data_IF_824446359279
#
_entry.id   IF_824446359279
#
_cell.length_a   1.000
_cell.length_b   1.000
_cell.length_c   1.000
_cell.angle_alpha   90.00
_cell.angle_beta   90.00
_cell.angle_gamma   90.00
#
_symmetry.space_group_name_H-M   'P 1'
#
loop_
_entity.id
_entity.type
_entity.pdbx_description
1 polymer ?
#
# COMPACT_ATOMS: atom_id res chain seq x y z
N UNK A 1 46.46 31.09 46.74
CA UNK A 1 45.41 31.88 45.68
C UNK A 1 45.19 30.72 45.08
N UNK A 2 44.37 29.81 44.65
CA UNK A 2 43.87 28.57 44.31
C UNK A 2 42.60 28.71 43.29
N UNK A 3 43.49 29.17 42.00
CA UNK A 3 42.16 29.32 40.62
C UNK A 3 41.34 28.02 40.29
N UNK A 4 40.04 28.28 40.30
CA UNK A 4 38.84 27.03 39.94
C UNK A 4 39.21 26.37 38.59
N UNK A 5 39.14 24.80 38.62
CA UNK A 5 39.20 24.20 37.15
C UNK A 5 38.27 23.86 36.70
N UNK A 6 38.35 25.17 35.38
CA UNK A 6 36.49 25.32 35.11
C UNK A 6 36.42 23.81 34.39
N UNK A 7 35.38 22.60 34.72
CA UNK A 7 35.36 21.24 34.37
C UNK A 7 34.20 21.94 33.51
N UNK A 8 34.28 21.82 31.80
CA UNK A 8 33.98 22.05 30.48
C UNK A 8 33.04 20.35 30.58
N UNK A 9 32.14 20.16 30.46
CA UNK A 9 31.66 18.95 30.61
C UNK A 9 30.80 19.01 29.22
N UNK A 10 31.67 18.10 27.95
CA UNK A 10 31.42 18.07 26.61
C UNK A 10 30.16 17.14 26.78
N UNK A 11 28.70 17.77 26.70
CA UNK A 11 27.49 17.06 26.19
C UNK A 11 27.39 16.47 25.03
N UNK A 12 27.75 15.33 24.43
CA UNK A 12 27.87 14.32 23.75
C UNK A 12 26.67 14.07 23.06
N UNK A 13 26.21 14.80 22.28
CA UNK A 13 25.14 14.95 21.69
C UNK A 13 24.54 13.75 20.94
N UNK A 14 24.72 12.73 21.45
CA UNK A 14 23.47 11.29 20.17
C UNK A 14 22.52 11.66 19.80
N UNK A 15 22.92 12.62 17.95
CA UNK A 15 21.77 12.42 17.40
C UNK A 15 21.70 11.01 17.04
N UNK A 16 20.48 10.26 17.55
CA UNK A 16 19.86 8.73 17.03
C UNK A 16 19.14 9.31 15.63
N UNK A 17 19.67 9.08 14.81
CA UNK A 17 19.07 9.45 13.93
C UNK A 17 17.77 7.93 13.54
N UNK A 18 16.68 8.35 13.79
CA UNK A 18 15.87 7.29 13.91
C UNK A 18 15.91 7.35 11.70
N UNK A 19 16.47 6.45 11.45
CA UNK A 19 16.06 5.69 10.39
C UNK A 19 14.74 4.71 10.14
N UNK A 20 14.20 5.91 9.67
CA UNK A 20 12.62 5.44 9.50
C UNK A 20 12.61 3.76 8.20
N UNK A 21 13.30 3.15 8.44
CA UNK A 21 13.39 1.83 7.82
C UNK A 21 11.47 1.58 7.66
N UNK A 22 11.54 1.97 6.56
CA UNK A 22 10.25 1.73 5.90
C UNK A 22 9.82 0.30 5.73
N UNK A 23 9.18 -0.16 6.96
CA UNK A 23 8.70 -1.99 7.05
C UNK A 23 8.23 -2.24 5.66
N UNK A 24 8.66 -3.50 5.14
CA UNK A 24 8.58 -3.89 3.86
C UNK A 24 7.16 -4.79 4.32
N UNK A 25 5.87 -4.51 3.67
CA UNK A 25 4.45 -5.05 3.32
C UNK A 25 5.09 -6.57 1.93
N UNK A 26 4.83 -7.41 3.03
CA UNK A 26 4.61 -8.45 2.09
C UNK A 26 2.80 -8.92 1.93
N UNK A 27 2.80 -9.34 0.39
CA UNK A 27 1.09 -9.79 0.45
C UNK A 27 1.20 -11.31 -0.01
N UNK A 28 0.48 -11.89 0.47
CA UNK A 28 0.58 -13.46 0.54
C UNK A 28 -0.91 -14.03 -0.33
N UNK A 29 -1.05 -15.20 -1.14
CA UNK A 29 -1.59 -15.35 -1.79
C UNK A 29 -2.94 -15.91 -0.78
N UNK A 30 -4.47 -15.84 -0.25
CA UNK A 30 -4.99 -16.82 0.48
C UNK A 30 -4.64 -16.14 1.58
N UNK A 31 -5.31 -17.27 2.30
CA UNK A 31 -4.62 -16.89 4.50
C UNK A 31 -3.42 -17.30 4.45
N UNK A 32 -2.46 -17.37 3.48
CA UNK A 32 -1.09 -18.35 3.77
C UNK A 32 0.18 -16.95 4.64
N UNK A 33 0.92 -17.23 5.42
CA UNK A 33 2.23 -16.58 5.61
C UNK A 33 3.21 -17.38 5.22
N UNK A 34 3.42 -18.17 4.18
CA UNK A 34 4.03 -19.10 3.46
C UNK A 34 5.45 -17.91 2.75
N UNK A 35 6.72 -18.20 3.02
CA UNK A 35 7.45 -16.93 1.93
C UNK A 35 7.16 -17.60 0.29
N UNK A 36 7.00 -18.54 0.14
CA UNK A 36 6.60 -19.39 -1.37
C UNK A 36 5.56 -18.61 -1.72
N UNK A 37 4.06 -18.30 -1.12
CA UNK A 37 3.06 -17.38 -1.23
C UNK A 37 2.97 -16.20 -1.67
N UNK A 38 4.49 -15.28 -1.43
CA UNK A 38 4.16 -13.85 -1.65
C UNK A 38 3.85 -13.72 -3.41
N UNK A 39 2.62 -12.90 -3.44
CA UNK A 39 2.15 -12.56 -4.91
C UNK A 39 3.44 -11.25 -5.21
N UNK A 40 3.31 -10.23 -3.82
CA UNK A 40 3.88 -9.03 -4.30
C UNK A 40 4.36 -9.09 -2.78
N UNK A 41 5.16 -7.70 -3.17
CA UNK A 41 5.91 -6.31 -1.49
C UNK A 41 5.79 -5.12 -1.81
N UNK A 42 5.67 -4.44 -1.28
CA UNK A 42 5.25 -3.13 -0.99
C UNK A 42 7.18 -2.60 -0.03
N UNK A 43 7.45 -1.95 -0.41
CA UNK A 43 8.88 -1.10 0.32
C UNK A 43 8.61 0.58 -0.13
N UNK A 44 8.84 1.25 1.24
CA UNK A 44 8.25 2.37 0.86
C UNK A 44 6.62 2.37 -0.03
N UNK A 45 7.32 3.13 -1.21
CA UNK A 45 5.73 3.87 -1.80
C UNK A 45 5.67 2.94 -3.58
N UNK A 46 6.83 1.63 -3.32
CA UNK A 46 7.12 1.35 -4.51
C UNK A 46 6.07 -0.55 -4.51
N UNK A 47 5.95 -1.45 -5.10
CA UNK A 47 4.66 -2.67 -4.95
C UNK A 47 5.89 -3.02 -5.92
N UNK A 48 6.51 -4.20 -5.39
CA UNK A 48 7.20 -5.49 -6.54
C UNK A 48 7.05 -6.37 -6.68
N UNK A 49 7.44 -7.19 -7.42
CA UNK A 49 6.83 -8.69 -8.48
C UNK A 49 7.46 -9.82 -6.82
N UNK A 50 6.26 -10.47 -6.64
CA UNK A 50 7.19 -11.79 -5.53
C UNK A 50 7.97 -10.90 -4.45
N UNK A 51 8.63 -11.38 -3.78
CA UNK A 51 9.73 -11.12 -2.83
C UNK A 51 11.18 -9.97 -3.31
N UNK A 52 10.60 -9.54 -4.51
CA UNK A 52 12.04 -8.79 -5.37
C UNK A 52 11.99 -7.76 -4.66
N UNK A 53 13.32 -6.77 -4.84
CA UNK A 53 13.47 -5.46 -4.83
C UNK A 53 14.26 -4.72 -5.52
N UNK A 54 14.47 -5.34 -7.03
CA UNK A 54 15.22 -5.20 -7.76
C UNK A 54 13.86 -3.88 -8.75
N UNK A 55 14.58 -2.86 -9.31
CA UNK A 55 14.30 -1.79 -9.74
C UNK A 55 13.24 -2.10 -11.14
N UNK A 56 14.25 -3.27 -11.59
CA UNK A 56 13.33 -3.58 -12.91
C UNK A 56 12.01 -4.46 -12.39
N UNK A 57 11.53 -4.91 -11.58
CA UNK A 57 10.40 -5.66 -10.90
C UNK A 57 9.49 -5.21 -9.93
N UNK A 58 9.43 -3.76 -10.23
CA UNK A 58 8.65 -2.49 -9.52
C UNK A 58 7.42 -2.90 -10.86
N UNK A 59 6.34 -3.42 -10.41
CA UNK A 59 4.43 -3.43 -10.92
C UNK A 59 4.48 -1.89 -10.60
N UNK A 60 4.32 -1.53 -9.85
CA UNK A 60 3.42 0.15 -9.91
C UNK A 60 4.19 0.83 -8.60
N UNK A 61 3.97 2.04 -8.36
CA UNK A 61 4.33 2.90 -7.07
C UNK A 61 3.40 3.82 -7.13
N UNK A 62 3.24 4.82 -5.36
CA UNK A 62 2.51 5.66 -5.16
C UNK A 62 3.32 6.85 -5.29
N UNK A 63 2.48 7.96 -5.69
CA UNK A 63 2.88 9.38 -6.05
C UNK A 63 1.98 10.21 -5.74
N UNK A 64 1.82 11.06 -5.00
CA UNK A 64 0.24 12.45 -5.41
C UNK A 64 -0.75 11.89 -4.91
N UNK A 65 -1.14 10.69 -4.38
CA UNK A 65 -2.16 10.29 -4.18
C UNK A 65 -2.50 9.49 -5.70
N UNK A 66 -1.82 9.17 -6.38
CA UNK A 66 -1.87 8.36 -7.62
C UNK A 66 -1.10 7.08 -7.45
N UNK A 67 -1.51 5.94 -8.93
CA UNK A 67 -1.03 4.90 -8.38
C UNK A 67 -0.21 5.41 -10.30
N UNK A 68 0.85 5.00 -10.42
CA UNK A 68 1.57 4.64 -11.50
C UNK A 68 2.15 3.78 -12.04
N UNK A 69 2.35 3.22 -13.11
CA UNK A 69 2.66 1.98 -13.70
C UNK A 69 4.09 1.48 -13.51
N UNK A 70 4.85 0.76 -12.77
CA UNK A 70 6.36 0.72 -12.87
C UNK A 70 6.87 1.53 -12.08
N UNK A 71 7.97 2.07 -12.73
CA UNK A 71 8.83 3.22 -12.19
C UNK A 71 8.54 4.77 -13.00
N UNK A 72 7.41 4.91 -13.69
CA UNK A 72 7.03 5.83 -14.33
C UNK A 72 6.85 7.29 -13.79
N UNK A 73 6.60 7.80 -14.07
CA UNK A 73 6.59 9.49 -13.34
C UNK A 73 5.47 10.33 -14.45
N UNK A 74 5.59 9.66 -15.85
CA UNK A 74 4.74 10.16 -16.90
C UNK A 74 3.24 10.40 -16.81
N UNK A 75 2.66 11.31 -16.95
CA UNK A 75 1.06 11.33 -16.88
C UNK A 75 0.63 10.31 -17.44
N UNK A 76 1.08 9.80 -18.53
CA UNK A 76 0.12 8.37 -19.35
C UNK A 76 0.18 7.40 -18.53
N UNK A 77 0.91 7.22 -17.71
CA UNK A 77 1.15 6.43 -17.25
C UNK A 77 0.63 6.15 -15.67
N UNK A 78 0.07 6.89 -15.33
CA UNK A 78 -1.55 7.27 -14.01
C UNK A 78 -2.14 6.16 -14.53
N UNK A 79 -2.10 4.90 -13.70
CA UNK A 79 -3.04 3.82 -14.10
C UNK A 79 -4.35 4.26 -12.48
N UNK A 80 -4.18 5.02 -11.62
CA UNK A 80 -5.56 5.43 -10.77
C UNK A 80 -5.13 6.73 -10.09
N UNK A 81 -5.80 7.79 -10.21
CA UNK A 81 -6.38 8.89 -9.15
C UNK A 81 -7.11 8.55 -8.26
N UNK A 82 -6.42 8.99 -6.80
CA UNK A 82 -7.25 8.56 -5.50
C UNK A 82 -7.47 9.41 -5.03
N UNK A 83 -9.57 10.14 -4.11
CA UNK A 83 -9.88 11.10 -3.57
C UNK A 83 -10.86 11.01 -2.90
N UNK A 84 -10.89 10.88 -1.84
CA UNK A 84 -12.45 10.57 -0.93
C UNK A 84 -12.17 9.16 -0.81
N UNK A 85 -11.58 8.15 -0.98
CA UNK A 85 -11.71 6.37 -0.84
C UNK A 85 -12.21 6.31 -2.23
N UNK A 86 -12.64 7.42 -3.40
CA UNK A 86 -12.57 7.25 -4.69
C UNK A 86 -11.57 6.56 -5.10
N UNK A 87 -11.65 5.57 -6.08
CA UNK A 87 -10.24 5.46 -7.28
C UNK A 87 -11.05 5.25 -8.59
N UNK A 88 -10.44 6.47 -8.79
CA UNK A 88 -10.49 6.91 -10.45
C UNK A 88 -9.67 6.08 -11.74
N UNK A 89 -10.30 6.04 -12.77
CA UNK A 89 -9.10 5.33 -13.98
C UNK A 89 -8.32 6.66 -14.48
N UNK A 90 -7.04 6.00 -14.21
CA UNK A 90 -6.29 7.28 -14.79
C UNK A 90 -5.77 8.40 -14.19
N UNK A 91 -6.06 9.66 -14.91
CA UNK A 91 -5.47 10.88 -14.44
C UNK A 91 -6.93 11.69 -14.20
N UNK A 92 -8.22 10.96 -13.96
CA UNK A 92 -9.44 11.56 -14.45
C UNK A 92 -9.78 11.76 -12.35
N UNK A 93 -10.91 13.06 -13.22
CA UNK A 93 -11.45 13.02 -11.89
C UNK A 93 -13.15 13.01 -11.85
N UNK A 94 -13.60 12.58 -12.86
CA UNK A 94 -14.78 12.54 -13.35
C UNK A 94 -15.82 11.45 -13.16
N UNK A 95 -16.93 11.30 -12.11
CA UNK A 95 -17.50 10.44 -11.26
C UNK A 95 -18.18 9.33 -11.99
N UNK A 96 -18.01 9.23 -13.77
CA UNK A 96 -18.45 8.38 -14.08
C UNK A 96 -16.93 7.45 -14.50
N UNK A 97 -15.51 7.82 -13.90
CA UNK A 97 -14.74 7.25 -14.10
C UNK A 97 -14.36 6.56 -12.88
N UNK A 98 -15.11 6.53 -11.96
CA UNK A 98 -14.56 5.62 -10.56
C UNK A 98 -14.61 4.13 -11.05
N UNK A 99 -13.50 3.43 -10.78
CA UNK A 99 -13.62 1.76 -10.58
C UNK A 99 -13.80 1.64 -9.86
N UNK A 100 -13.37 1.65 -8.45
CA UNK A 100 -14.48 1.58 -7.13
C UNK A 100 -14.26 2.42 -6.45
N UNK A 101 -15.01 2.56 -5.25
CA UNK A 101 -14.94 3.16 -4.00
C UNK A 101 -14.30 2.17 -2.51
N UNK A 102 -13.46 2.57 -1.82
CA UNK A 102 -13.43 2.13 -0.50
C UNK A 102 -13.92 2.55 0.38
N UNK A 103 -14.66 1.58 1.46
CA UNK A 103 -15.49 2.79 2.82
C UNK A 103 -15.28 2.05 3.76
N UNK A 104 -15.08 2.39 4.99
CA UNK A 104 -15.22 1.07 6.12
C UNK A 104 -14.89 -0.21 6.28
N UNK A 105 -13.56 -0.19 5.09
CA UNK A 105 -12.79 -1.43 4.67
C UNK A 105 -13.26 -2.28 3.44
N UNK A 106 -14.73 -1.69 3.43
CA UNK A 106 -14.89 -2.39 2.05
C UNK A 106 -14.81 -1.66 0.86
N UNK A 107 -14.90 -2.61 -0.03
CA UNK A 107 -14.33 -2.08 -1.56
C UNK A 107 -15.44 -2.40 -2.37
N UNK A 108 -16.07 -1.19 -3.16
CA UNK A 108 -17.50 -1.42 -3.80
C UNK A 108 -17.29 -1.30 -5.35
N UNK A 109 -17.91 -1.77 -6.27
CA UNK A 109 -18.13 -1.39 -7.38
C UNK A 109 -18.01 -0.50 -7.82
N UNK A 110 -17.49 0.47 -8.78
CA UNK A 110 -17.98 1.49 -9.13
C UNK A 110 -18.03 2.78 -8.43
N UNK A 111 -18.82 3.47 -8.54
CA UNK A 111 -19.16 4.58 -7.51
C UNK A 111 -20.45 4.67 -6.88
N UNK A 112 -20.38 2.88 -6.23
CA UNK A 112 -21.36 2.63 -5.58
C UNK A 112 -21.10 2.25 -4.17
N UNK A 113 -22.71 2.00 -3.40
CA UNK A 113 -22.60 2.40 -1.73
C UNK A 113 -23.40 1.21 -1.39
N UNK A 114 -23.97 0.26 -2.48
CA UNK A 114 -25.37 -0.75 -2.05
C UNK A 114 -24.15 -2.01 -1.54
N UNK A 115 -24.65 -2.51 -0.80
CA UNK A 115 -24.26 -3.76 -0.08
C UNK A 115 -23.94 -4.93 -1.16
N UNK A 116 -25.07 -5.14 -2.24
CA UNK A 116 -24.88 -5.76 -2.94
C UNK A 116 -23.53 -5.88 -3.98
N UNK A 117 -22.97 -4.10 -4.23
CA UNK A 117 -21.75 -3.86 -5.19
C UNK A 117 -20.23 -4.17 -4.20
N UNK A 118 -20.59 -5.07 -2.88
CA UNK A 118 -19.14 -5.25 -2.28
C UNK A 118 -18.30 -6.05 -3.18
N UNK A 119 -17.16 -5.97 -3.24
CA UNK A 119 -16.32 -6.65 -4.28
C UNK A 119 -15.11 -7.35 -3.50
N UNK A 120 -14.93 -6.73 -2.42
CA UNK A 120 -14.21 -7.37 -1.67
C UNK A 120 -14.17 -6.44 0.16
N UNK A 121 -13.88 -7.03 1.02
CA UNK A 121 -13.90 -6.54 2.52
C UNK A 121 -12.71 -6.78 3.20
N UNK A 122 -11.81 -5.55 3.55
CA UNK A 122 -10.95 -5.90 4.08
C UNK A 122 -10.81 -5.96 5.82
N UNK A 123 -10.60 -6.52 6.24
CA UNK A 123 -10.70 -6.44 8.13
C UNK A 123 -9.34 -6.69 8.35
N UNK A 124 -8.40 -6.00 9.11
CA UNK A 124 -7.17 -5.93 9.78
C UNK A 124 -6.11 -6.04 8.19
N UNK A 125 -5.49 -7.20 8.47
CA UNK A 125 -4.61 -7.32 6.94
C UNK A 125 -4.94 -8.18 6.54
N UNK A 126 -5.90 -8.96 6.54
CA UNK A 126 -7.12 -9.82 5.41
C UNK A 126 -7.80 -9.21 4.78
N UNK A 127 -7.51 -9.34 3.18
CA UNK A 127 -8.85 -9.29 2.48
C UNK A 127 -9.65 -10.32 1.79
N UNK A 128 -11.06 -10.49 1.79
CA UNK A 128 -12.50 -10.89 1.55
C UNK A 128 -12.36 -11.06 0.29
N UNK A 129 -13.11 -11.51 0.08
CA UNK A 129 -13.62 -12.03 -1.71
C UNK A 129 -14.88 -11.46 -1.15
N UNK A 130 -15.72 -10.48 -2.20
CA UNK A 130 -16.94 -9.81 -1.52
C UNK A 130 -17.54 -9.27 -0.01
N UNK A 131 -18.56 -9.67 0.24
CA UNK A 131 -18.95 -8.91 1.23
C UNK A 131 -18.37 -10.24 2.91
N UNK A 132 -17.53 -10.76 2.08
CA UNK A 132 -17.25 -12.42 3.04
C UNK A 132 -16.44 -11.79 4.48
N UNK A 133 -16.88 -12.47 5.21
CA UNK A 133 -16.25 -12.95 6.59
C UNK A 133 -14.91 -14.51 6.77
N UNK A 134 -15.66 -15.27 5.89
CA UNK A 134 -14.92 -16.66 6.44
C UNK A 134 -13.56 -16.63 5.72
N UNK A 135 -12.29 -17.34 6.42
CA UNK A 135 -11.69 -18.11 6.33
C UNK A 135 -11.12 -18.34 4.97
N UNK A 136 -11.61 -19.37 4.35
CA UNK A 136 -11.67 -19.87 3.19
C UNK A 136 -12.19 -18.75 2.03
N UNK A 137 -12.47 -17.20 1.80
CA UNK A 137 -12.71 -16.79 1.26
C UNK A 137 -11.35 -15.31 1.46
N UNK A 138 -10.58 -15.96 2.53
CA UNK A 138 -9.35 -14.61 1.95
C UNK A 138 -9.00 -14.71 0.53
N UNK A 139 -9.05 -13.66 0.04
CA UNK A 139 -8.50 -13.44 -1.62
C UNK A 139 -7.03 -13.24 -1.23
N UNK A 140 -6.32 -12.54 -0.48
CA UNK A 140 -5.05 -12.10 -0.49
C UNK A 140 -4.58 -11.49 1.22
N UNK A 141 -3.51 -12.27 2.16
CA UNK A 141 -3.20 -10.71 3.27
C UNK A 141 -1.94 -9.93 3.14
N UNK A 142 -1.86 -9.42 4.00
CA UNK A 142 -0.66 -8.51 4.20
C UNK A 142 -0.14 -8.75 5.57
N UNK A 143 1.19 -8.11 5.63
CA UNK A 143 2.37 -8.88 6.49
C UNK A 143 2.17 -7.03 7.84
N UNK A 144 1.47 -6.49 7.26
CA UNK A 144 1.31 -5.02 8.08
C UNK A 144 0.59 -4.10 7.57
N UNK A 145 0.41 -3.04 8.08
CA UNK A 145 -0.52 -1.93 7.71
C UNK A 145 -0.27 -1.01 6.30
N UNK A 146 -0.93 -0.85 5.93
CA UNK A 146 -1.23 0.21 4.40
C UNK A 146 -1.84 1.17 4.45
N UNK A 147 -1.54 2.00 4.28
CA UNK A 147 -2.40 3.97 3.61
C UNK A 147 -3.69 2.76 2.28
N UNK A 148 -4.37 4.23 2.09
CA UNK A 148 -5.12 3.56 1.37
C UNK A 148 -4.82 3.76 -0.37
N UNK A 149 -3.58 4.43 -0.36
CA UNK A 149 -3.10 4.81 -1.66
C UNK A 149 -2.15 3.06 -1.86
N UNK A 150 -1.41 2.98 -1.01
CA UNK A 150 -0.42 1.91 -0.85
C UNK A 150 -1.17 0.47 -1.11
N UNK A 151 -2.59 0.46 -0.86
CA UNK A 151 -3.52 -0.50 -0.70
C UNK A 151 -4.04 -1.00 -2.10
N UNK A 152 -4.42 0.29 -2.72
CA UNK A 152 -4.88 0.53 -4.41
C UNK A 152 -3.70 -0.20 -5.15
N UNK A 153 -2.51 0.42 -4.69
CA UNK A 153 -1.65 0.07 -5.83
C UNK A 153 -1.26 -1.80 -5.60
N UNK A 154 -1.42 -1.88 -3.82
CA UNK A 154 -1.14 -3.33 -3.87
C UNK A 154 -2.51 -4.23 -4.50
N UNK A 155 -3.68 -3.69 -4.43
CA UNK A 155 -5.22 -4.07 -5.41
C UNK A 155 -4.24 -4.51 -7.18
N UNK A 156 -4.45 -3.15 -7.31
CA UNK A 156 -3.68 -3.07 -9.22
C UNK A 156 -2.71 -4.43 -8.83
N UNK A 157 -1.49 -4.37 -8.48
CA UNK A 157 -0.53 -5.84 -8.84
C UNK A 157 -1.55 -6.69 -8.51
N UNK A 158 -1.85 -7.42 -7.46
CA UNK A 158 -2.82 -8.68 -7.35
C UNK A 158 -3.78 -8.87 -7.97
N UNK A 159 -4.50 -8.01 -8.86
CA UNK A 159 -5.65 -8.34 -9.77
C UNK A 159 -4.78 -8.43 -11.10
N UNK A 160 -4.09 -7.74 -11.39
CA UNK A 160 -3.73 -6.98 -12.74
C UNK A 160 -2.32 -7.63 -13.21
N UNK A 161 -1.42 -7.88 -12.27
CA UNK A 161 -0.26 -8.28 -12.70
C UNK A 161 0.21 -9.76 -12.42
N UNK A 162 -0.89 -10.50 -11.52
CA UNK A 162 -0.06 -11.93 -11.24
C UNK A 162 -0.86 -12.77 -11.96
#
# INVERSE_FOLDING_TARGET
MKTPIQRTMMILLFCFAFVSGFAQVKVYKNNSSYSGDVICNLKGDKVYRGNSSYSGDVLCHVADNKVYRGNSSYSGDILYTIRNGKVYSGSSSYSGDVVFTIREGKIYKENSSYSGDIIANKKGNKVYKNNSNYSGDVDFNLSGDVTIEQFVAIWYAVKYCW
#
